data_IF_946273478763
#
_entry.id   IF_946273478763
#
_cell.length_a   1.000
_cell.length_b   1.000
_cell.length_c   1.000
_cell.angle_alpha   90.00
_cell.angle_beta   90.00
_cell.angle_gamma   90.00
#
_symmetry.space_group_name_H-M   'P 1'
#
loop_
_entity.id
_entity.type
_entity.pdbx_description
1 polymer ?
#
# COMPACT_ATOMS: atom_id res chain seq x y z
N UNK A 1 2.00 12.63 3.00
CA UNK A 1 1.75 11.34 2.30
C UNK A 1 2.95 9.95 1.97
N UNK A 2 2.13 8.63 1.88
CA UNK A 2 2.98 7.73 2.39
C UNK A 2 3.08 7.22 1.07
N UNK A 3 4.25 6.64 0.64
CA UNK A 3 3.99 5.70 -0.54
C UNK A 3 4.21 4.32 -0.18
N UNK A 4 3.92 3.56 -1.71
CA UNK A 4 3.25 2.17 -1.64
C UNK A 4 3.97 1.76 -3.19
N UNK A 5 3.93 -0.09 -2.86
CA UNK A 5 4.92 -0.81 -3.60
C UNK A 5 4.51 -1.80 -3.23
N UNK A 6 3.82 -3.13 -4.54
CA UNK A 6 2.90 -4.25 -4.43
C UNK A 6 3.04 -4.74 -5.78
N UNK A 7 4.01 -5.75 -5.53
CA UNK A 7 4.21 -7.08 -6.91
C UNK A 7 4.21 -8.14 -6.81
N UNK A 8 3.38 -8.67 -8.15
CA UNK A 8 3.46 -9.99 -8.24
C UNK A 8 3.82 -10.31 -9.27
N UNK A 9 4.36 -11.41 -9.16
CA UNK A 9 5.30 -12.19 -10.03
C UNK A 9 5.33 -13.71 -10.27
N UNK A 10 5.18 -14.36 -11.75
CA UNK A 10 5.42 -15.65 -12.03
C UNK A 10 6.56 -16.42 -11.32
N UNK A 11 7.46 -15.71 -11.40
CA UNK A 11 9.07 -15.61 -11.00
C UNK A 11 9.46 -15.34 -9.88
N UNK A 12 10.52 -16.05 -9.28
CA UNK A 12 10.84 -15.30 -8.29
C UNK A 12 11.83 -14.45 -8.38
N UNK A 13 11.85 -12.99 -7.58
CA UNK A 13 12.79 -12.28 -7.90
C UNK A 13 13.36 -11.70 -7.00
N UNK A 14 14.44 -10.51 -6.92
CA UNK A 14 15.19 -10.23 -5.72
C UNK A 14 14.50 -9.16 -4.87
N UNK A 15 14.18 -9.35 -3.69
CA UNK A 15 13.86 -8.22 -2.94
C UNK A 15 14.04 -7.10 -3.09
N UNK A 16 15.73 -7.12 -2.78
CA UNK A 16 16.41 -6.25 -2.48
C UNK A 16 16.66 -4.88 -3.56
N UNK A 17 16.39 -5.54 -4.91
CA UNK A 17 16.48 -4.79 -6.40
C UNK A 17 15.18 -3.73 -6.11
N UNK A 18 14.43 -4.59 -5.65
CA UNK A 18 13.11 -3.40 -5.61
C UNK A 18 12.56 -2.53 -4.79
N UNK A 19 13.30 -2.97 -3.28
CA UNK A 19 13.35 -2.46 -2.31
C UNK A 19 13.96 -1.38 -2.46
N UNK A 20 15.82 -1.50 -3.08
CA UNK A 20 16.09 0.10 -3.14
C UNK A 20 15.80 1.20 -4.05
N UNK A 21 15.05 0.53 -5.42
CA UNK A 21 14.24 1.23 -6.05
C UNK A 21 13.21 2.21 -4.91
N UNK A 22 12.62 1.50 -4.35
CA UNK A 22 11.55 2.31 -3.55
C UNK A 22 12.04 2.82 -2.58
N UNK A 23 13.34 2.63 -2.06
CA UNK A 23 14.34 3.60 -0.90
C UNK A 23 14.51 4.87 -1.60
N UNK A 24 15.10 4.69 -2.80
CA UNK A 24 15.15 6.18 -4.12
C UNK A 24 13.84 6.87 -3.93
N UNK A 25 12.85 6.64 -4.49
CA UNK A 25 11.78 7.48 -4.61
C UNK A 25 11.18 7.32 -3.06
N UNK A 26 11.23 7.34 -2.20
CA UNK A 26 10.65 7.67 -0.93
C UNK A 26 11.55 8.70 -0.19
N UNK A 27 12.79 8.18 -0.51
CA UNK A 27 13.54 9.58 0.07
C UNK A 27 13.39 11.13 -0.91
N UNK A 28 13.41 10.21 -2.11
CA UNK A 28 13.51 11.76 -3.00
C UNK A 28 12.10 12.22 -3.40
N UNK A 29 10.83 11.93 -2.02
CA UNK A 29 9.36 12.51 -2.17
C UNK A 29 9.86 13.84 -1.50
N UNK A 30 8.47 15.01 -2.24
CA UNK A 30 8.31 16.23 -2.19
C UNK A 30 8.06 16.17 -0.44
N UNK A 31 6.86 15.16 -0.02
CA UNK A 31 7.11 15.04 1.52
C UNK A 31 7.41 13.99 2.41
N UNK A 32 7.94 14.36 3.55
CA UNK A 32 9.06 13.38 4.03
C UNK A 32 8.54 12.06 4.62
N UNK A 33 8.93 10.76 4.12
CA UNK A 33 8.70 9.44 3.94
C UNK A 33 9.86 8.88 5.27
N UNK A 34 10.22 9.42 6.17
CA UNK A 34 11.11 8.97 7.50
C UNK A 34 10.30 8.69 8.55
N UNK A 35 9.20 8.32 8.98
CA UNK A 35 8.47 8.21 9.73
C UNK A 35 8.09 6.50 9.75
N UNK A 36 9.06 5.35 9.43
CA UNK A 36 9.58 4.13 9.92
C UNK A 36 8.48 3.74 7.91
N UNK A 37 8.78 2.52 8.04
CA UNK A 37 8.40 1.76 7.20
C UNK A 37 8.27 0.11 7.36
N UNK A 38 7.51 -0.74 6.53
CA UNK A 38 7.88 -1.69 6.23
C UNK A 38 7.63 -2.53 5.01
N UNK A 39 7.79 -4.01 5.11
CA UNK A 39 7.35 -4.55 3.72
C UNK A 39 6.69 -6.17 4.77
N UNK A 40 5.85 -6.82 3.09
CA UNK A 40 5.37 -7.93 3.59
C UNK A 40 6.16 -8.79 2.29
N UNK A 41 6.54 -9.97 2.37
CA UNK A 41 6.70 -10.94 1.44
C UNK A 41 6.27 -12.23 1.37
N UNK A 42 6.33 -13.20 0.81
CA UNK A 42 6.09 -14.47 0.53
C UNK A 42 6.94 -14.94 0.34
N UNK A 43 7.01 -16.48 1.40
CA UNK A 43 8.50 -17.00 1.60
C UNK A 43 7.85 -18.49 1.92
N UNK A 44 8.01 -19.53 1.42
CA UNK A 44 7.36 -20.85 1.72
C UNK A 44 6.05 -20.86 1.40
N UNK A 45 5.16 -20.43 0.56
CA UNK A 45 3.66 -19.96 1.16
C UNK A 45 3.45 -19.02 1.95
N UNK A 46 4.27 -18.62 3.23
CA UNK A 46 4.01 -18.06 4.26
C UNK A 46 4.26 -16.36 4.33
N UNK A 47 3.54 -15.58 5.01
CA UNK A 47 4.01 -14.29 4.85
C UNK A 47 5.06 -13.72 6.02
N UNK A 48 5.69 -13.37 5.77
CA UNK A 48 6.84 -12.98 6.43
C UNK A 48 6.77 -11.35 6.17
N UNK A 49 7.00 -11.05 7.12
CA UNK A 49 6.84 -9.47 7.68
C UNK A 49 8.51 -8.49 8.34
N UNK A 50 8.60 -7.40 7.42
CA UNK A 50 9.62 -6.44 8.09
C UNK A 50 9.19 -4.81 8.47
N UNK A 51 8.94 -4.54 9.32
CA UNK A 51 9.02 -3.19 10.41
C UNK A 51 10.09 -2.34 11.24
N UNK A 52 10.29 -1.17 10.64
CA UNK A 52 11.36 -0.64 11.25
C UNK A 52 10.97 1.07 11.32
N UNK A 53 10.85 1.86 12.65
CA UNK A 53 10.77 3.30 12.44
C UNK A 53 11.74 3.72 11.99
N UNK A 54 12.98 3.61 11.38
CA UNK A 54 14.11 4.29 10.51
C UNK A 54 13.49 4.23 9.57
N UNK A 55 13.69 5.17 8.67
CA UNK A 55 13.89 5.67 6.72
C UNK A 55 14.01 3.95 5.87
N UNK A 56 13.28 3.72 5.09
CA UNK A 56 13.64 2.49 4.56
C UNK A 56 14.68 2.75 3.78
N UNK A 57 15.46 4.18 2.96
CA UNK A 57 17.31 4.48 2.86
C UNK A 57 17.87 4.04 4.12
N UNK A 58 17.52 3.93 5.10
CA UNK A 58 18.70 4.23 6.49
C UNK A 58 18.85 2.23 7.09
N UNK A 59 17.84 1.45 6.38
CA UNK A 59 17.50 0.24 6.75
C UNK A 59 18.60 -0.64 6.00
N UNK A 60 19.00 -1.66 6.70
CA UNK A 60 19.76 -3.00 5.58
C UNK A 60 18.90 -3.89 4.75
N UNK A 61 18.46 -3.75 3.43
CA UNK A 61 17.86 -4.23 2.47
C UNK A 61 18.36 -5.19 1.99
N UNK A 62 19.72 -5.95 2.32
CA UNK A 62 20.24 -7.28 1.81
C UNK A 62 19.87 -8.78 2.32
N UNK A 63 19.18 -8.35 3.42
CA UNK A 63 18.81 -10.05 4.01
C UNK A 63 17.34 -10.67 3.71
N UNK A 64 16.70 -9.80 2.95
CA UNK A 64 15.72 -10.08 2.61
C UNK A 64 15.49 -11.77 1.48
N UNK A 65 16.22 -11.58 0.57
CA UNK A 65 16.04 -12.72 -0.51
C UNK A 65 15.14 -12.58 -1.47
N UNK A 66 14.53 -13.67 -1.71
CA UNK A 66 13.65 -13.59 -2.70
C UNK A 66 12.41 -14.40 -2.54
N UNK A 67 11.36 -13.18 -3.80
CA UNK A 67 10.16 -13.70 -3.40
C UNK A 67 8.90 -13.76 -4.60
N UNK A 68 8.17 -14.02 -4.72
CA UNK A 68 6.94 -14.19 -6.11
C UNK A 68 6.12 -13.02 -5.90
N UNK A 69 5.61 -12.29 -4.15
CA UNK A 69 4.94 -11.11 -3.69
C UNK A 69 5.59 -10.56 -2.54
N UNK A 70 5.67 -9.14 -3.02
CA UNK A 70 6.16 -8.06 -2.07
C UNK A 70 5.00 -6.83 -2.31
N UNK A 71 4.84 -6.78 -0.90
CA UNK A 71 4.23 -5.43 -0.60
C UNK A 71 5.15 -4.68 0.57
N UNK A 72 5.19 -3.04 -0.02
CA UNK A 72 6.04 -2.34 0.71
C UNK A 72 5.39 -0.92 1.12
N UNK A 73 5.53 -0.62 2.32
CA UNK A 73 4.94 0.86 2.83
C UNK A 73 6.35 1.56 3.69
N UNK A 74 6.08 3.20 2.98
CA UNK A 74 7.13 4.08 3.39
C UNK A 74 6.25 5.31 3.89
N UNK A 75 6.32 5.40 5.52
CA UNK A 75 5.16 5.99 6.21
C UNK A 75 5.76 7.80 6.07
N UNK A 76 4.84 8.44 5.74
CA UNK A 76 4.44 10.08 6.34
C UNK A 76 3.62 9.82 7.50
N UNK A 77 3.85 10.10 8.50
CA UNK A 77 2.67 10.24 9.77
C UNK A 77 2.27 11.72 9.52
N UNK A 78 0.64 11.63 9.32
CA UNK A 78 -0.09 12.91 9.76
C UNK A 78 0.56 13.87 10.84
N UNK A 79 0.43 14.92 10.80
CA UNK A 79 0.79 16.05 11.70
C UNK A 79 2.25 15.58 12.76
N UNK A 80 3.03 14.45 12.23
CA UNK A 80 4.46 13.93 12.87
C UNK A 80 3.95 13.03 14.40
N UNK A 81 2.32 12.74 14.06
CA UNK A 81 1.74 12.23 15.21
C UNK A 81 2.06 10.30 15.46
N UNK A 82 2.28 9.73 16.76
CA UNK A 82 1.58 8.29 16.28
C UNK A 82 3.09 7.62 15.54
N UNK A 83 4.19 8.10 16.14
CA UNK A 83 5.32 7.48 15.23
C UNK A 83 5.87 6.09 15.88
N UNK A 84 5.56 5.21 15.82
CA UNK A 84 5.48 4.21 16.46
C UNK A 84 5.55 3.08 15.51
N UNK A 85 6.40 1.47 15.73
CA UNK A 85 7.04 0.49 15.03
C UNK A 85 5.29 -0.33 14.44
N UNK A 86 4.03 -0.46 15.77
CA UNK A 86 3.02 -1.04 15.32
C UNK A 86 2.15 -0.06 14.43
N UNK A 87 2.21 1.28 14.26
CA UNK A 87 1.96 1.85 13.28
C UNK A 87 2.16 1.78 11.71
N UNK A 88 3.18 1.30 11.24
CA UNK A 88 4.38 1.32 10.20
C UNK A 88 3.55 0.04 9.33
N UNK A 89 2.52 0.28 8.27
CA UNK A 89 2.02 -0.91 7.22
C UNK A 89 3.53 -1.65 6.68
N UNK A 90 2.97 -2.72 6.40
CA UNK A 90 1.88 -3.53 5.78
C UNK A 90 0.77 -4.16 7.35
N UNK A 91 -0.20 -3.90 7.41
CA UNK A 91 -0.95 -4.11 8.44
C UNK A 91 -1.58 -6.09 7.84
N UNK A 92 -1.83 -7.08 8.78
CA UNK A 92 -2.17 -8.12 8.72
C UNK A 92 -3.15 -8.49 9.23
N UNK A 93 -4.16 -9.41 8.91
CA UNK A 93 -5.08 -9.69 9.72
C UNK A 93 -5.39 -11.56 9.76
N UNK A 94 -4.30 -12.11 9.23
CA UNK A 94 -4.37 -13.43 9.18
C UNK A 94 -4.50 -14.39 7.84
N UNK A 95 -5.18 -13.58 6.88
CA UNK A 95 -5.49 -13.61 5.62
C UNK A 95 -4.82 -12.66 4.70
N UNK A 96 -5.24 -11.04 4.83
CA UNK A 96 -5.09 -9.81 4.22
C UNK A 96 -3.79 -9.25 4.49
N UNK A 97 -3.23 -8.64 3.81
CA UNK A 97 -1.88 -7.81 3.60
C UNK A 97 -2.26 -6.37 3.27
N UNK A 98 -2.60 -5.44 4.05
CA UNK A 98 -2.56 -3.68 3.75
C UNK A 98 -1.94 -3.12 4.03
N UNK A 99 -1.67 -1.98 2.41
CA UNK A 99 -0.95 -0.81 2.94
C UNK A 99 -1.77 0.62 2.23
N UNK A 100 -1.28 1.47 3.05
CA UNK A 100 -2.48 2.57 2.43
C UNK A 100 -1.77 3.77 2.47
N UNK A 101 -2.20 5.13 0.94
CA UNK A 101 -1.80 6.54 1.06
C UNK A 101 -3.03 6.81 1.35
N UNK A 102 -3.55 7.88 2.00
CA UNK A 102 -4.10 9.19 2.27
C UNK A 102 -4.64 9.53 3.52
N UNK A 103 -5.67 10.69 3.27
CA UNK A 103 -5.92 11.76 4.15
C UNK A 103 -7.34 11.68 3.94
N UNK A 104 -8.47 11.29 5.23
CA UNK A 104 -9.59 11.42 5.33
C UNK A 104 -10.05 12.45 6.23
N UNK A 105 -10.75 13.28 6.03
CA UNK A 105 -11.40 13.92 7.30
C UNK A 105 -13.02 14.02 7.46
N UNK A 106 -12.66 14.32 8.75
CA UNK A 106 -14.30 14.26 8.97
C UNK A 106 -15.09 12.74 8.76
N UNK A 107 -14.29 11.76 8.52
CA UNK A 107 -14.42 10.20 8.82
C UNK A 107 -15.75 9.68 10.26
N UNK A 108 -16.74 9.41 9.70
CA UNK A 108 -17.90 8.76 10.60
C UNK A 108 -17.97 7.21 10.14
N UNK A 109 -17.41 6.25 9.97
CA UNK A 109 -17.41 5.04 10.28
C UNK A 109 -16.85 4.70 11.51
N UNK A 110 -17.60 3.74 12.09
CA UNK A 110 -17.74 3.15 13.78
C UNK A 110 -16.59 1.66 13.19
N UNK A 111 -14.88 2.04 13.68
CA UNK A 111 -14.20 0.90 13.47
C UNK A 111 -13.49 0.20 14.20
N UNK A 112 -12.67 -0.46 14.54
CA UNK A 112 -12.00 -0.68 15.90
C UNK A 112 -10.18 -0.58 14.60
N UNK A 113 -8.98 0.33 15.16
CA UNK A 113 -8.16 0.67 15.08
C UNK A 113 -7.08 1.59 15.73
N UNK A 114 -5.79 1.28 15.57
CA UNK A 114 -4.85 1.88 16.09
C UNK A 114 -4.40 3.42 15.60
N UNK A 115 -4.84 3.74 14.29
CA UNK A 115 -5.34 4.75 13.20
C UNK A 115 -5.41 4.56 12.51
N UNK A 116 -5.96 6.01 11.41
CA UNK A 116 -7.16 6.03 10.53
C UNK A 116 -6.95 4.64 9.70
N UNK A 117 -5.59 4.23 9.15
CA UNK A 117 -5.63 3.05 7.63
C UNK A 117 -5.64 1.98 8.59
N UNK A 118 -5.79 1.53 9.72
CA UNK A 118 -5.74 0.46 10.10
C UNK A 118 -7.56 0.42 10.49
N UNK A 119 -8.47 1.15 10.76
CA UNK A 119 -9.52 1.80 10.70
C UNK A 119 -10.71 1.47 9.60
N UNK A 120 -9.84 1.77 8.31
CA UNK A 120 -10.09 1.63 6.80
C UNK A 120 -10.58 0.24 6.52
N UNK A 121 -9.13 -0.57 6.98
CA UNK A 121 -8.64 -1.65 6.66
C UNK A 121 -9.67 -2.66 7.52
N UNK A 122 -9.77 -2.50 8.07
CA UNK A 122 -10.64 -3.76 9.32
C UNK A 122 -12.30 -3.17 9.02
N UNK A 123 -12.51 -1.82 8.40
CA UNK A 123 -14.42 -1.56 7.73
C UNK A 123 -14.17 -2.06 6.12
N UNK A 124 -13.54 -2.01 5.67
CA UNK A 124 -13.55 -2.68 4.26
C UNK A 124 -13.82 -3.92 4.19
N UNK A 125 -13.17 -5.09 4.77
CA UNK A 125 -13.32 -6.58 5.09
C UNK A 125 -14.88 -6.99 6.01
N UNK A 126 -15.22 -5.66 6.62
CA UNK A 126 -16.70 -6.31 7.37
C UNK A 126 -18.15 -6.59 6.21
N UNK A 127 -17.62 -6.25 4.85
CA UNK A 127 -18.80 -6.51 3.90
C UNK A 127 -18.22 -8.04 2.83
N UNK A 128 -16.94 -8.73 3.48
CA UNK A 128 -16.76 -9.78 2.64
C UNK A 128 -17.65 -11.31 2.76
N UNK A 129 -18.56 -11.33 2.14
CA UNK A 129 -19.15 -12.68 2.07
C UNK A 129 -18.62 -13.57 0.82
N UNK A 130 -17.07 -13.69 0.68
CA UNK A 130 -16.50 -14.60 -0.35
C UNK A 130 -16.34 -13.88 -1.85
N UNK A 131 -16.89 -12.44 -2.12
CA UNK A 131 -16.60 -11.86 -2.97
C UNK A 131 -15.49 -10.26 -2.27
N UNK A 132 -14.43 -10.35 -2.19
CA UNK A 132 -13.52 -9.15 -1.86
C UNK A 132 -13.80 -7.89 -2.71
N UNK A 133 -13.79 -8.27 -4.05
CA UNK A 133 -14.18 -6.67 -5.22
C UNK A 133 -15.25 -6.04 -4.36
N UNK A 134 -16.34 -6.84 -4.64
CA UNK A 134 -17.71 -6.56 -4.37
C UNK A 134 -18.08 -6.00 -2.92
N UNK A 135 -17.16 -5.91 -1.67
CA UNK A 135 -16.99 -6.37 -0.20
C UNK A 135 -15.64 -4.45 -0.77
N UNK A 136 -15.15 -4.82 -1.06
CA UNK A 136 -14.38 -3.18 -1.44
C UNK A 136 -15.08 -2.36 -1.98
N UNK A 137 -15.73 -2.44 -2.81
CA UNK A 137 -16.37 -1.57 -3.43
C UNK A 137 -17.82 -0.83 -2.57
N UNK A 138 -18.38 -1.67 -1.84
CA UNK A 138 -19.38 -1.40 -1.38
C UNK A 138 -18.85 -0.68 0.35
N UNK A 139 -17.37 -1.29 1.19
CA UNK A 139 -16.59 -0.13 1.94
C UNK A 139 -15.87 0.81 1.50
N UNK A 140 -15.67 0.89 0.73
CA UNK A 140 -15.12 2.44 -0.23
C UNK A 140 -16.31 3.32 -0.72
N UNK A 141 -17.37 2.68 -0.77
CA UNK A 141 -18.68 3.64 -1.18
C UNK A 141 -19.17 4.12 0.11
N UNK A 142 -19.22 3.49 0.76
CA UNK A 142 -19.82 3.84 2.15
C UNK A 142 -18.36 5.09 2.98
N UNK A 143 -17.50 4.91 3.24
CA UNK A 143 -16.57 5.39 3.70
C UNK A 143 -16.48 7.33 2.86
N UNK A 144 -16.37 7.15 1.34
CA UNK A 144 -17.08 8.08 1.14
C UNK A 144 -17.97 8.81 1.49
N UNK A 145 -19.02 8.19 1.45
CA UNK A 145 -20.66 8.65 1.57
C UNK A 145 -20.53 9.62 3.06
N UNK A 146 -19.38 8.67 4.16
CA UNK A 146 -19.73 9.32 5.43
C UNK A 146 -17.85 10.14 5.93
N UNK A 147 -17.59 11.12 4.80
CA UNK A 147 -16.50 10.95 5.08
C UNK A 147 -16.57 12.85 4.93
N UNK A 148 -16.16 13.67 5.27
CA UNK A 148 -16.56 15.25 5.19
C UNK A 148 -15.43 15.88 4.04
N UNK A 149 -14.09 14.68 3.77
CA UNK A 149 -13.62 15.44 2.54
C UNK A 149 -12.52 14.18 2.88
N UNK A 150 -11.85 13.30 1.51
CA UNK A 150 -11.48 12.57 0.97
C UNK A 150 -10.53 13.19 0.34
N UNK A 151 -9.29 13.53 0.81
CA UNK A 151 -8.22 14.26 0.01
C UNK A 151 -7.21 12.90 -0.71
N UNK A 152 -7.35 11.70 -0.45
CA UNK A 152 -7.40 10.59 -0.89
C UNK A 152 -6.94 9.33 -0.20
N UNK A 153 -7.49 8.27 -0.73
CA UNK A 153 -7.67 7.29 -0.34
C UNK A 153 -7.53 5.68 -1.12
N UNK A 154 -5.95 5.90 -1.23
CA UNK A 154 -5.54 5.20 -2.36
C UNK A 154 -5.10 3.57 -0.67
N UNK A 155 -5.63 2.72 -1.38
CA UNK A 155 -4.34 1.46 -1.11
C UNK A 155 -4.52 0.16 -1.62
N UNK A 156 -3.76 -0.77 -0.97
CA UNK A 156 -3.63 -2.49 -1.70
C UNK A 156 -4.01 -3.10 -0.96
N UNK A 157 -4.42 -4.51 -1.23
CA UNK A 157 -4.86 -5.76 -0.26
C UNK A 157 -4.72 -6.61 -0.96
N UNK A 158 -3.93 -7.46 -0.46
CA UNK A 158 -3.61 -8.74 -0.95
C UNK A 158 -3.42 -10.08 0.16
N UNK A 159 -3.72 -11.14 -0.54
CA UNK A 159 -4.04 -12.50 -0.09
C UNK A 159 -2.92 -13.06 -1.18
N UNK A 160 -2.52 -14.44 -0.78
CA UNK A 160 -1.29 -15.46 -1.39
C UNK A 160 -2.02 -15.47 -2.99
N UNK A 161 -3.30 -15.23 -3.44
CA UNK A 161 -3.90 -15.28 -4.82
C UNK A 161 -3.89 -14.27 -5.42
N UNK A 162 -4.23 -13.26 -4.65
CA UNK A 162 -4.79 -12.32 -5.78
C UNK A 162 -4.26 -10.51 -4.58
N UNK A 163 -4.37 -9.28 -5.71
CA UNK A 163 -4.32 -8.52 -5.39
C UNK A 163 -5.58 -7.38 -5.91
N UNK A 164 -5.66 -6.73 -4.84
CA UNK A 164 -6.68 -5.73 -5.05
C UNK A 164 -6.20 -3.78 -4.85
N UNK A 165 -6.66 -3.15 -5.85
CA UNK A 165 -6.46 -1.73 -5.65
C UNK A 165 -7.92 -0.76 -5.65
N UNK A 166 -7.24 0.27 -4.66
CA UNK A 166 -8.17 0.81 -4.33
C UNK A 166 -7.82 2.25 -4.85
N UNK A 167 -7.90 3.48 -5.98
CA UNK A 167 -7.48 4.93 -6.08
C UNK A 167 -8.68 5.59 -6.11
N UNK A 168 -8.51 6.57 -4.99
CA UNK A 168 -9.69 7.61 -5.28
C UNK A 168 -8.93 8.88 -4.49
N UNK A 169 -8.80 9.91 -5.18
CA UNK A 169 -8.34 11.04 -4.49
C UNK A 169 -9.00 12.37 -5.02
N UNK A 170 -9.34 13.45 -4.50
CA UNK A 170 -9.77 14.91 -4.67
C UNK A 170 -9.01 15.87 -5.75
N UNK A 171 -7.69 15.92 -5.01
CA UNK A 171 -6.41 16.69 -5.18
C UNK A 171 -4.89 15.91 -5.61
N UNK A 172 -4.37 16.88 -5.89
CA UNK A 172 -2.51 16.47 -6.42
C UNK A 172 -2.64 15.34 -7.37
N UNK A 173 -3.29 14.78 -8.53
CA UNK A 173 -3.19 13.68 -9.10
C UNK A 173 -1.51 13.65 -9.76
N UNK A 174 -0.62 14.46 -9.13
CA UNK A 174 0.43 14.26 -9.64
C UNK A 174 0.99 13.47 -8.42
N UNK A 175 0.67 13.71 -7.55
CA UNK A 175 0.89 13.14 -6.24
C UNK A 175 0.18 11.31 -5.70
N UNK A 176 -0.96 11.55 -6.29
CA UNK A 176 -1.75 10.24 -5.72
C UNK A 176 -1.86 9.40 -6.82
N UNK A 177 -1.65 9.52 -7.67
CA UNK A 177 -1.90 8.98 -9.10
C UNK A 177 -1.38 7.69 -9.05
N UNK A 178 -1.72 6.43 -9.02
CA UNK A 178 -0.59 5.30 -8.93
C UNK A 178 -0.66 5.02 -10.45
N UNK A 179 0.80 4.17 -10.09
CA UNK A 179 0.81 3.52 -11.65
C UNK A 179 1.37 2.03 -11.58
N UNK A 180 0.63 1.55 -12.79
CA UNK A 180 0.80 0.46 -12.81
C UNK A 180 1.69 -0.13 -13.96
N UNK A 181 3.10 -0.72 -13.70
CA UNK A 181 3.79 -1.99 -15.10
C UNK A 181 3.49 -3.37 -14.87
N UNK A 182 2.63 -3.99 -15.93
CA UNK A 182 2.90 -5.14 -15.98
C UNK A 182 3.24 -5.90 -17.53
N UNK A 183 3.81 -6.81 -17.17
CA UNK A 183 4.77 -8.02 -18.38
C UNK A 183 4.09 -9.03 -18.13
N UNK A 184 5.00 -10.06 -19.19
CA UNK A 184 4.30 -11.02 -19.08
C UNK A 184 4.89 -12.09 -17.78
N UNK A 185 5.83 -11.76 -16.85
CA UNK A 185 6.29 -11.96 -15.37
C UNK A 185 5.58 -11.56 -14.29
N UNK A 186 5.61 -10.09 -14.38
CA UNK A 186 5.49 -9.08 -13.70
C UNK A 186 4.58 -8.38 -13.43
N UNK A 187 4.20 -8.11 -12.18
CA UNK A 187 2.91 -7.23 -12.35
C UNK A 187 3.05 -6.11 -11.02
N UNK A 188 3.32 -4.47 -11.24
CA UNK A 188 3.52 -3.85 -10.43
C UNK A 188 2.70 -3.01 -10.01
N UNK A 189 2.19 -2.01 -8.97
CA UNK A 189 1.82 -1.20 -8.33
C UNK A 189 2.56 -0.52 -7.87
N UNK A 190 2.76 0.85 -8.10
CA UNK A 190 3.80 2.05 -7.13
C UNK A 190 3.30 2.98 -7.09
N UNK A 191 3.44 4.25 -6.07
CA UNK A 191 2.77 5.38 -6.35
C UNK A 191 3.91 6.18 -6.80
N UNK A 192 4.84 6.04 -7.60
CA UNK A 192 5.91 6.70 -8.13
C UNK A 192 6.39 5.42 -9.06
N UNK A 193 6.88 5.48 -10.22
CA UNK A 193 7.26 4.84 -11.58
C UNK A 193 9.00 4.95 -10.86
N UNK A 194 9.22 3.49 -10.83
CA UNK A 194 10.36 2.94 -10.31
C UNK A 194 11.85 3.62 -11.29
N UNK A 195 12.62 3.79 -11.05
CA UNK A 195 13.65 4.17 -11.64
C UNK A 195 13.97 3.14 -12.67
N UNK A 196 14.25 3.64 -13.94
CA UNK A 196 15.11 3.06 -15.07
C UNK A 196 14.19 1.76 -15.36
N UNK A 197 12.97 2.52 -15.23
CA UNK A 197 11.81 1.13 -16.12
C UNK A 197 10.89 1.80 -16.20
N UNK A 198 10.40 1.31 -17.73
CA UNK A 198 9.57 1.80 -18.50
C UNK A 198 8.23 0.91 -18.50
N UNK A 199 7.71 1.60 -19.63
CA UNK A 199 6.04 1.19 -19.68
C UNK A 199 5.35 1.43 -18.81
N UNK A 200 5.23 2.40 -17.62
CA UNK A 200 4.57 2.88 -16.83
C UNK A 200 2.95 3.18 -17.30
N UNK A 201 1.82 2.55 -16.55
CA UNK A 201 0.69 2.87 -17.25
C UNK A 201 -0.03 3.59 -15.87
N UNK A 202 -0.47 4.93 -16.10
CA UNK A 202 -1.64 5.39 -15.05
C UNK A 202 -2.42 4.74 -14.42
N UNK A 203 -2.95 4.89 -13.46
CA UNK A 203 -4.27 3.98 -12.91
C UNK A 203 -5.35 5.11 -12.58
N UNK A 204 -6.30 5.11 -13.65
CA UNK A 204 -7.23 5.97 -13.25
C UNK A 204 -8.45 6.49 -12.00
N UNK A 205 -8.09 7.87 -11.47
CA UNK A 205 -9.04 7.47 -10.19
C UNK A 205 -10.20 7.34 -10.05
N UNK A 206 -10.56 6.95 -9.13
CA UNK A 206 -11.82 6.42 -8.86
C UNK A 206 -12.01 4.80 -8.73
N UNK A 207 -10.85 4.29 -9.47
CA UNK A 207 -10.99 2.49 -9.50
C UNK A 207 -11.07 1.88 -8.11
N UNK A 208 -11.25 0.47 -8.25
CA UNK A 208 -11.68 -0.40 -7.34
C UNK A 208 -11.72 -1.82 -8.53
N UNK A 209 -10.39 -2.56 -8.04
CA UNK A 209 -10.70 -3.43 -8.91
C UNK A 209 -9.30 -4.81 -8.79
N UNK A 210 -9.72 -5.47 -8.75
CA UNK A 210 -8.55 -6.81 -8.72
C UNK A 210 -7.20 -6.74 -10.03
N UNK A 211 -6.10 -7.09 -9.51
CA UNK A 211 -4.87 -7.05 -10.70
C UNK A 211 -4.51 -8.14 -11.02
#
# INVERSE_FOLDING_TARGET
MCRLLSVRARRPFAIRELLEKFAEISRDSPEYQGHGWGCAWVHEGKWRFHHDIRPVWEDDLGGFGTTNLLMAHARSAFRDEGIRVENNMPFFDGRYVFIFNGELQGVRIREQGRIGAEKIFNYVKRFDKNDVLESLKRGVSIIEKRTRYVRAMNFLMADLESTYLVSAYAENPEYFQLHRRRDADMDLVCSVPLSNESNWQTIDNHTVTAL
#
